data_IF_225270911972
#
_entry.id   IF_225270911972
#
_cell.length_a   1.000
_cell.length_b   1.000
_cell.length_c   1.000
_cell.angle_alpha   90.00
_cell.angle_beta   90.00
_cell.angle_gamma   90.00
#
_symmetry.space_group_name_H-M   'P 1'
#
loop_
_entity.id
_entity.type
_entity.pdbx_description
1 polymer ?
#
# COMPACT_ATOMS: atom_id res chain seq x y z
N UNK A 1 -55.73 -2.85 -9.73
CA UNK A 1 -55.79 -3.46 -9.04
C UNK A 1 -54.32 -3.83 -8.45
N UNK A 2 -53.69 -3.64 -6.99
CA UNK A 2 -51.86 -3.10 -6.68
C UNK A 2 -51.66 -4.86 -7.45
N UNK A 3 -50.53 -4.65 -7.94
CA UNK A 3 -49.56 -5.75 -7.84
C UNK A 3 -48.95 -6.54 -6.93
N UNK A 4 -49.28 -8.35 -6.84
CA UNK A 4 -48.75 -8.31 -5.45
C UNK A 4 -47.21 -8.36 -5.39
N UNK A 5 -46.72 -7.99 -4.81
CA UNK A 5 -44.71 -7.98 -4.93
C UNK A 5 -44.19 -9.06 -4.33
N UNK A 6 -43.00 -9.77 -4.23
CA UNK A 6 -42.43 -10.85 -3.35
C UNK A 6 -41.94 -9.94 -1.69
N UNK A 7 -42.59 -9.07 -1.87
CA UNK A 7 -42.35 -8.60 -0.38
C UNK A 7 -43.15 -8.66 0.61
N UNK A 8 -44.85 -8.83 -0.25
CA UNK A 8 -45.56 -8.52 0.64
C UNK A 8 -46.08 -10.29 1.24
N UNK A 9 -45.31 -11.63 0.98
CA UNK A 9 -45.16 -13.11 0.92
C UNK A 9 -44.08 -12.78 2.26
N UNK A 10 -42.67 -11.98 2.33
CA UNK A 10 -41.89 -12.18 3.61
C UNK A 10 -42.39 -12.02 4.76
N UNK A 11 -41.62 -13.49 5.76
CA UNK A 11 -42.32 -13.32 7.73
C UNK A 11 -41.27 -12.01 7.89
N UNK A 12 -42.09 -11.28 8.57
CA UNK A 12 -41.43 -10.36 9.43
C UNK A 12 -40.62 -10.88 10.16
N UNK A 13 -38.75 -9.93 9.88
CA UNK A 13 -37.83 -10.18 10.97
C UNK A 13 -38.29 -10.44 12.36
N UNK A 14 -37.59 -11.29 13.21
CA UNK A 14 -37.88 -11.08 14.76
C UNK A 14 -37.40 -10.22 15.17
N UNK A 15 -37.90 -9.17 15.57
CA UNK A 15 -37.17 -8.29 16.24
C UNK A 15 -36.35 -8.43 17.80
N UNK A 16 -34.90 -8.76 16.97
CA UNK A 16 -34.03 -8.75 18.16
C UNK A 16 -33.64 -7.67 19.24
N UNK A 17 -33.81 -8.76 20.32
CA UNK A 17 -33.59 -7.62 21.32
C UNK A 17 -31.98 -7.02 21.85
N UNK A 18 -32.03 -5.62 22.20
CA UNK A 18 -30.51 -5.23 22.45
C UNK A 18 -29.81 -5.99 23.69
N UNK A 19 -28.56 -6.18 22.92
CA UNK A 19 -27.76 -7.27 23.84
C UNK A 19 -27.67 -5.60 24.85
N UNK A 20 -27.70 -6.42 26.50
CA UNK A 20 -27.02 -6.05 27.59
C UNK A 20 -25.79 -5.20 27.82
N UNK A 21 -25.25 -4.18 28.15
CA UNK A 21 -23.90 -3.42 27.94
C UNK A 21 -23.09 -4.16 28.94
N UNK A 22 -22.00 -4.46 28.89
CA UNK A 22 -21.16 -5.71 29.25
C UNK A 22 -20.55 -4.97 30.51
N UNK A 23 -20.78 -5.40 32.17
CA UNK A 23 -20.27 -4.69 32.87
C UNK A 23 -18.48 -4.62 32.81
N UNK A 24 -17.72 -3.86 33.78
CA UNK A 24 -16.48 -3.56 33.15
C UNK A 24 -15.62 -4.95 33.57
N UNK A 25 -16.01 -5.50 34.56
CA UNK A 25 -15.54 -6.67 35.27
C UNK A 25 -15.71 -7.84 33.59
N UNK A 26 -16.21 -7.84 33.04
CA UNK A 26 -16.64 -9.08 31.78
C UNK A 26 -15.90 -8.47 30.49
N UNK A 27 -16.26 -7.21 30.58
CA UNK A 27 -14.75 -6.51 29.54
C UNK A 27 -13.39 -6.79 29.71
N UNK A 28 -12.78 -6.68 31.13
CA UNK A 28 -11.50 -6.89 31.50
C UNK A 28 -11.32 -8.52 31.06
N UNK A 29 -12.18 -9.25 31.59
CA UNK A 29 -12.27 -10.70 31.56
C UNK A 29 -12.18 -11.16 29.94
N UNK A 30 -12.62 -10.38 29.05
CA UNK A 30 -12.80 -10.84 27.80
C UNK A 30 -11.90 -10.44 26.67
N UNK A 31 -11.21 -8.89 27.26
CA UNK A 31 -9.73 -8.40 26.91
C UNK A 31 -8.81 -9.29 26.65
N UNK A 32 -8.58 -10.10 28.10
CA UNK A 32 -7.53 -10.98 28.87
C UNK A 32 -7.62 -12.83 27.88
N UNK A 33 -8.82 -12.75 27.57
CA UNK A 33 -9.45 -13.79 27.27
C UNK A 33 -8.65 -13.55 25.67
N UNK A 34 -8.94 -12.93 24.87
CA UNK A 34 -8.66 -12.00 23.57
C UNK A 34 -7.62 -12.32 23.65
N UNK A 35 -6.55 -11.29 24.10
CA UNK A 35 -5.17 -11.11 24.34
C UNK A 35 -4.33 -12.83 24.14
N UNK A 36 -4.71 -13.47 25.08
CA UNK A 36 -4.40 -15.18 25.36
C UNK A 36 -4.72 -15.43 23.96
N UNK A 37 -5.72 -15.76 23.18
CA UNK A 37 -6.16 -16.06 22.09
C UNK A 37 -5.37 -15.44 20.93
N UNK A 38 -4.97 -14.16 21.03
CA UNK A 38 -4.18 -13.47 20.08
C UNK A 38 -2.51 -14.51 19.64
N UNK A 39 -2.14 -14.20 21.46
CA UNK A 39 -0.83 -14.78 21.77
C UNK A 39 -0.77 -16.54 21.16
N UNK A 40 -1.69 -17.29 21.14
CA UNK A 40 -2.13 -18.67 21.02
C UNK A 40 -1.82 -18.59 19.18
N UNK A 41 -2.42 -17.60 19.21
CA UNK A 41 -2.61 -17.66 17.42
C UNK A 41 -1.30 -17.10 16.70
N UNK A 42 -0.99 -16.14 17.46
CA UNK A 42 0.51 -15.83 16.84
C UNK A 42 1.91 -17.25 17.10
N UNK A 43 1.59 -17.56 18.01
CA UNK A 43 2.24 -18.92 18.40
C UNK A 43 2.32 -20.03 17.23
N UNK A 44 0.77 -20.65 17.07
CA UNK A 44 0.41 -21.41 16.21
C UNK A 44 0.62 -21.16 15.04
N UNK A 45 0.07 -19.97 14.37
CA UNK A 45 0.54 -19.62 13.32
C UNK A 45 1.29 -18.48 12.87
N UNK A 46 2.48 -17.88 13.12
CA UNK A 46 3.32 -16.86 12.45
C UNK A 46 2.63 -16.21 11.52
N UNK A 47 2.50 -14.83 11.43
CA UNK A 47 1.71 -14.13 10.49
C UNK A 47 2.84 -14.51 9.14
N UNK A 48 2.45 -15.48 8.55
CA UNK A 48 3.38 -15.89 7.02
C UNK A 48 2.91 -14.81 6.39
N UNK A 49 3.55 -13.34 5.85
CA UNK A 49 3.40 -12.54 4.92
C UNK A 49 3.54 -13.27 3.78
N UNK A 50 2.89 -14.65 3.38
CA UNK A 50 2.50 -14.78 2.21
C UNK A 50 2.51 -13.94 0.66
N UNK A 51 1.89 -12.70 0.83
CA UNK A 51 1.57 -12.22 -0.10
C UNK A 51 2.48 -11.07 -0.32
N UNK A 52 3.49 -11.20 0.49
CA UNK A 52 4.78 -9.78 0.15
C UNK A 52 5.62 -10.99 -0.15
N UNK A 53 6.69 -10.34 -1.14
CA UNK A 53 7.67 -10.90 -1.62
C UNK A 53 8.71 -11.28 -0.53
N UNK A 54 9.65 -12.01 -0.94
CA UNK A 54 10.39 -12.58 -0.02
C UNK A 54 11.71 -11.50 0.05
N UNK A 55 12.04 -11.10 -1.24
CA UNK A 55 13.23 -10.07 -0.86
C UNK A 55 12.71 -9.15 0.08
N UNK A 56 11.24 -7.83 -0.39
CA UNK A 56 11.29 -6.82 0.53
C UNK A 56 11.09 -7.62 2.18
N UNK A 57 10.97 -8.74 2.49
CA UNK A 57 10.92 -9.04 3.87
C UNK A 57 12.42 -9.30 4.46
N UNK A 58 13.05 -9.77 3.17
CA UNK A 58 15.05 -9.82 3.93
C UNK A 58 15.38 -8.40 3.95
N UNK A 59 14.85 -7.21 3.72
CA UNK A 59 15.06 -5.84 3.62
C UNK A 59 15.48 -5.20 5.18
N UNK A 60 16.76 -5.12 5.85
CA UNK A 60 16.57 -4.29 7.20
C UNK A 60 15.45 -3.05 7.19
N UNK A 61 14.78 -3.39 8.43
CA UNK A 61 13.69 -2.84 8.96
C UNK A 61 13.88 -0.53 8.84
N UNK A 62 15.23 -0.19 8.40
CA UNK A 62 15.97 0.95 8.32
C UNK A 62 15.97 1.07 6.94
N UNK A 63 15.62 0.26 5.92
CA UNK A 63 15.75 0.43 4.31
C UNK A 63 14.41 1.34 4.50
N UNK A 64 15.16 2.73 3.45
CA UNK A 64 13.92 3.13 3.04
C UNK A 64 12.51 2.37 2.28
N UNK A 65 12.70 1.64 1.76
CA UNK A 65 11.93 0.84 0.70
C UNK A 65 11.06 -0.50 2.08
N UNK A 66 11.68 -0.71 2.92
CA UNK A 66 11.60 -1.70 4.25
C UNK A 66 9.78 -1.49 4.37
N UNK A 67 9.44 -3.45 4.22
CA UNK A 67 8.11 -3.42 4.58
C UNK A 67 7.39 -2.25 5.84
N UNK A 68 8.29 -2.20 6.58
CA UNK A 68 7.46 -1.56 7.71
C UNK A 68 6.97 0.07 7.13
N UNK A 69 7.99 1.01 6.68
CA UNK A 69 7.93 1.97 6.10
C UNK A 69 6.44 2.27 5.10
N UNK A 70 6.98 1.51 3.92
CA UNK A 70 5.90 1.01 2.68
C UNK A 70 4.43 1.12 3.04
N UNK A 71 4.50 0.25 4.42
CA UNK A 71 2.82 -0.22 4.80
C UNK A 71 2.36 1.29 5.92
N UNK A 72 3.49 1.57 6.42
CA UNK A 72 3.16 3.39 6.80
C UNK A 72 2.57 3.89 5.96
N UNK A 73 3.26 4.25 5.30
CA UNK A 73 2.72 5.13 3.83
C UNK A 73 1.57 4.71 3.48
N UNK A 74 1.27 3.64 3.30
CA UNK A 74 0.14 2.99 2.45
C UNK A 74 -1.15 3.04 3.60
N UNK A 75 -1.01 2.98 4.70
CA UNK A 75 -2.55 3.83 5.96
C UNK A 75 -2.34 4.99 5.87
N UNK A 76 -1.43 5.99 5.76
CA UNK A 76 -1.61 7.66 5.75
C UNK A 76 -2.33 7.93 4.38
N UNK A 77 -1.26 7.24 3.35
CA UNK A 77 -2.42 7.12 2.05
C UNK A 77 -4.15 6.79 1.84
N UNK A 78 -4.49 5.89 2.41
CA UNK A 78 -5.65 5.43 3.06
C UNK A 78 -6.53 6.12 3.64
N UNK A 79 -6.15 6.96 4.45
CA UNK A 79 -6.89 8.26 5.32
C UNK A 79 -6.76 9.27 4.36
N UNK A 80 -5.69 9.51 3.72
CA UNK A 80 -5.76 11.24 2.72
C UNK A 80 -6.92 10.74 2.00
N UNK A 81 -7.36 8.98 1.20
CA UNK A 81 -8.12 8.93 0.07
C UNK A 81 -9.62 8.79 0.58
N UNK A 82 -9.73 8.89 1.83
CA UNK A 82 -11.05 8.76 2.43
C UNK A 82 -11.62 10.34 2.57
N UNK A 83 -10.73 11.23 2.82
CA UNK A 83 -11.01 12.60 2.88
C UNK A 83 -11.25 13.21 1.61
N UNK A 84 -10.20 12.61 0.45
CA UNK A 84 -10.23 13.63 -0.93
C UNK A 84 -11.87 12.40 -1.25
N UNK A 85 -12.51 11.42 -1.16
CA UNK A 85 -13.69 10.84 -1.34
C UNK A 85 -14.72 11.90 -0.87
N UNK A 86 -15.05 12.43 -0.19
CA UNK A 86 -15.59 13.17 0.95
C UNK A 86 -15.97 14.74 0.03
N UNK A 87 -14.52 15.25 -0.14
CA UNK A 87 -14.23 16.15 -1.03
C UNK A 87 -14.39 16.13 -3.03
N UNK A 88 -14.58 15.09 -3.00
CA UNK A 88 -14.93 14.42 -4.24
C UNK A 88 -16.53 14.76 -4.23
N UNK A 89 -16.82 14.16 -3.35
CA UNK A 89 -18.46 14.47 -3.46
C UNK A 89 -19.33 15.77 -2.90
N UNK A 90 -18.13 16.40 -2.38
CA UNK A 90 -18.54 17.96 -2.13
C UNK A 90 -18.31 18.55 -3.77
N UNK A 91 -18.09 17.89 -4.76
CA UNK A 91 -17.59 18.16 -5.92
C UNK A 91 -16.34 19.66 -5.70
N UNK A 92 -15.54 19.36 -5.09
CA UNK A 92 -14.81 20.48 -4.77
C UNK A 92 -13.64 20.80 -6.31
N UNK A 93 -12.94 21.58 -6.45
CA UNK A 93 -12.12 21.46 -7.54
C UNK A 93 -10.91 20.64 -7.11
N UNK A 94 -11.07 20.27 -8.30
CA UNK A 94 -9.09 19.49 -7.82
C UNK A 94 -9.33 17.88 -7.16
N UNK A 95 -10.01 18.12 -6.75
CA UNK A 95 -10.19 16.77 -5.36
C UNK A 95 -10.76 15.07 -6.17
N UNK A 96 -10.73 15.14 -7.60
CA UNK A 96 -10.81 14.00 -8.62
C UNK A 96 -10.07 13.25 -8.49
N UNK A 97 -8.93 14.05 -9.13
CA UNK A 97 -7.06 14.33 -9.62
C UNK A 97 -6.41 13.79 -8.46
N UNK A 98 -6.53 14.43 -7.38
CA UNK A 98 -6.12 14.08 -6.29
C UNK A 98 -6.31 12.72 -5.92
N UNK A 99 -7.58 12.34 -5.57
CA UNK A 99 -8.19 11.28 -5.31
C UNK A 99 -7.54 10.61 -6.07
N UNK A 100 -7.58 10.17 -7.85
CA UNK A 100 -7.23 9.29 -8.57
C UNK A 100 -5.31 9.50 -8.53
N UNK A 101 -4.96 9.96 -8.11
CA UNK A 101 -3.18 10.22 -7.63
C UNK A 101 -2.98 9.40 -6.44
N UNK A 102 -3.85 9.69 -5.56
CA UNK A 102 -3.31 9.36 -3.95
C UNK A 102 -4.27 7.66 -4.46
N UNK A 103 -4.72 7.27 -4.99
CA UNK A 103 -5.12 6.10 -5.19
C UNK A 103 -4.08 4.95 -6.20
N UNK A 104 -3.87 6.05 -7.30
CA UNK A 104 -2.50 5.10 -8.00
C UNK A 104 -0.99 4.84 -7.38
N UNK A 105 -1.00 5.53 -6.30
CA UNK A 105 0.43 5.76 -5.50
C UNK A 105 0.09 4.24 -4.31
N UNK A 106 -1.22 4.48 -3.77
CA UNK A 106 -1.66 2.97 -3.10
C UNK A 106 -0.99 1.94 -3.95
N UNK A 107 -1.99 1.49 -5.10
CA UNK A 107 -2.06 0.66 -5.91
C UNK A 107 -0.42 0.27 -6.19
N UNK A 108 0.45 1.21 -6.69
CA UNK A 108 1.53 0.83 -6.72
C UNK A 108 2.52 0.18 -5.91
N UNK A 109 1.88 1.36 -4.90
CA UNK A 109 3.01 0.24 -3.16
C UNK A 109 2.89 -0.87 -2.29
N UNK A 110 1.06 -1.42 -3.16
CA UNK A 110 0.52 -2.29 -2.80
C UNK A 110 1.16 -3.99 -3.86
N UNK A 111 1.52 -3.31 -4.98
CA UNK A 111 2.37 -4.17 -5.68
C UNK A 111 3.75 -4.58 -6.19
N UNK A 112 4.36 -3.22 -5.42
CA UNK A 112 5.72 -3.56 -4.92
C UNK A 112 5.71 -4.11 -3.65
N UNK A 113 4.76 -4.59 -2.77
CA UNK A 113 5.09 -5.67 -1.98
C UNK A 113 4.76 -6.89 -2.36
N UNK A 114 4.41 -7.08 -3.75
CA UNK A 114 4.09 -8.41 -3.78
C UNK A 114 4.79 -9.04 -4.66
N UNK A 115 5.86 -7.99 -5.60
CA UNK A 115 6.65 -7.99 -6.78
C UNK A 115 8.30 -7.49 -6.29
N UNK A 116 8.20 -6.76 -5.42
CA UNK A 116 9.71 -6.45 -5.05
C UNK A 116 9.90 -5.27 -6.09
N UNK A 117 9.48 -4.90 -7.51
CA UNK A 117 9.59 -3.65 -7.75
C UNK A 117 8.68 -2.48 -7.72
N UNK A 118 9.48 -1.51 -7.52
CA UNK A 118 9.08 -0.07 -7.43
C UNK A 118 8.89 0.32 -8.74
N UNK A 119 7.81 0.95 -8.68
CA UNK A 119 7.70 1.31 -10.13
C UNK A 119 7.18 3.13 -10.35
N UNK A 120 7.80 3.40 -8.83
CA UNK A 120 6.99 5.03 -9.07
C UNK A 120 8.03 5.69 -8.67
N UNK A 121 8.04 7.13 -9.66
CA UNK A 121 9.35 7.80 -9.90
C UNK A 121 9.62 8.46 -8.19
N UNK A 122 8.89 8.74 -7.42
CA UNK A 122 8.57 8.88 -6.25
C UNK A 122 8.21 8.24 -5.12
N UNK A 123 9.02 8.34 -3.68
CA UNK A 123 8.47 7.57 -2.68
C UNK A 123 8.54 8.21 -1.54
N UNK A 124 8.25 8.06 -0.28
CA UNK A 124 7.58 8.10 0.80
C UNK A 124 6.30 8.55 1.09
N UNK A 125 6.11 9.08 1.94
CA UNK A 125 4.79 9.48 2.73
C UNK A 125 3.74 10.27 1.85
N UNK A 126 4.27 11.53 1.47
CA UNK A 126 3.94 12.13 0.42
C UNK A 126 4.84 12.39 -0.97
N UNK A 127 5.25 11.73 -1.56
CA UNK A 127 6.15 11.48 -2.72
C UNK A 127 7.36 12.55 -3.20
N UNK A 128 8.05 12.63 -1.63
CA UNK A 128 9.03 13.69 -1.56
C UNK A 128 10.37 13.61 -2.15
N UNK A 129 10.35 12.09 -1.76
CA UNK A 129 11.99 11.08 -2.49
C UNK A 129 11.96 10.99 -3.68
N UNK A 130 12.97 11.38 -4.77
CA UNK A 130 13.02 10.82 -6.12
C UNK A 130 13.70 9.80 -6.03
N UNK A 131 12.93 8.52 -6.92
CA UNK A 131 13.65 7.73 -7.09
C UNK A 131 14.30 7.15 -8.54
N UNK A 132 15.29 7.12 -8.39
CA UNK A 132 16.12 6.88 -9.70
C UNK A 132 16.28 5.14 -10.18
N UNK A 133 16.10 4.99 -11.23
CA UNK A 133 16.04 3.48 -11.84
C UNK A 133 17.68 3.12 -12.19
N UNK A 134 17.76 1.60 -11.33
CA UNK A 134 18.78 1.30 -11.79
C UNK A 134 18.56 0.26 -12.86
N UNK A 135 20.02 0.12 -13.96
CA UNK A 135 19.80 -0.86 -14.96
C UNK A 135 20.58 -1.98 -14.34
N UNK A 136 19.71 -3.12 -14.03
CA UNK A 136 20.42 -4.68 -13.17
C UNK A 136 21.15 -5.41 -14.36
N UNK A 137 21.15 -5.13 -16.20
CA UNK A 137 20.89 -6.13 -16.91
C UNK A 137 21.21 -5.24 -18.59
N UNK A 138 22.30 -5.26 -19.20
CA UNK A 138 22.94 -3.92 -20.20
C UNK A 138 22.05 -4.98 -21.09
N UNK A 139 21.42 -3.80 -22.15
CA UNK A 139 20.92 -4.09 -23.20
C UNK A 139 21.75 -3.75 -24.56
N UNK A 140 21.88 -4.45 -25.90
CA UNK A 140 22.92 -4.23 -26.94
C UNK A 140 22.04 -4.01 -27.81
N UNK A 141 22.46 -2.90 -28.98
CA UNK A 141 22.07 -2.86 -30.01
C UNK A 141 22.56 -3.99 -31.41
N UNK A 142 22.05 -3.86 -32.48
CA UNK A 142 22.88 -4.63 -33.27
C UNK A 142 24.62 -4.49 -33.95
N UNK A 143 25.21 -3.00 -33.77
CA UNK A 143 26.98 -3.35 -33.46
C UNK A 143 27.03 -3.24 -31.98
N UNK A 144 26.74 -3.77 -31.33
CA UNK A 144 27.16 -4.21 -29.95
C UNK A 144 27.84 -3.40 -28.83
N UNK A 145 27.02 -2.07 -29.39
CA UNK A 145 26.99 -1.03 -28.35
C UNK A 145 25.76 -1.02 -27.42
N UNK A 146 26.08 -0.47 -26.24
CA UNK A 146 25.32 -0.05 -25.11
C UNK A 146 24.25 0.56 -25.53
N UNK A 147 22.84 -0.13 -25.47
CA UNK A 147 21.55 1.07 -25.25
C UNK A 147 21.29 1.37 -23.88
N UNK A 148 21.59 2.99 -23.58
CA UNK A 148 20.85 3.52 -22.54
C UNK A 148 19.64 4.40 -22.44
N UNK A 149 19.27 4.38 -21.76
CA UNK A 149 17.92 5.59 -21.04
C UNK A 149 18.46 6.60 -20.06
N UNK A 150 17.81 7.92 -20.72
CA UNK A 150 18.37 9.02 -19.97
C UNK A 150 17.61 8.87 -18.73
N UNK A 151 17.98 9.14 -17.46
CA UNK A 151 17.82 8.94 -16.00
C UNK A 151 17.98 7.61 -15.78
N UNK A 152 18.17 7.66 -15.94
CA UNK A 152 18.70 5.21 -15.45
C UNK A 152 20.31 5.35 -14.95
N UNK A 153 20.16 5.33 -13.71
CA UNK A 153 21.45 4.81 -13.23
C UNK A 153 22.46 3.11 -13.75
N UNK A 154 23.13 3.23 -14.19
CA UNK A 154 23.80 2.49 -14.78
C UNK A 154 25.28 2.22 -14.20
N UNK A 155 25.47 0.51 -13.37
CA UNK A 155 26.61 -0.09 -13.24
C UNK A 155 27.81 0.39 -13.52
N UNK A 156 28.32 -0.25 -14.95
CA UNK A 156 29.23 0.54 -15.91
C UNK A 156 29.97 1.66 -16.02
N UNK A 157 29.01 2.68 -15.64
CA UNK A 157 28.92 4.44 -15.41
C UNK A 157 29.48 4.48 -13.97
N UNK A 158 29.07 4.08 -13.23
CA UNK A 158 28.66 4.83 -11.97
C UNK A 158 27.59 5.98 -11.58
N UNK A 159 27.09 6.79 -12.83
CA UNK A 159 26.51 7.63 -12.40
C UNK A 159 24.96 7.49 -13.49
N UNK A 160 23.83 8.36 -13.03
CA UNK A 160 22.85 8.54 -14.22
C UNK A 160 23.34 8.87 -15.63
N UNK A 161 22.57 7.95 -16.65
CA UNK A 161 23.13 8.38 -17.92
C UNK A 161 21.93 9.56 -18.20
N UNK A 162 22.89 10.56 -18.74
CA UNK A 162 22.32 11.84 -19.24
C UNK A 162 22.39 13.09 -17.94
N UNK A 163 22.64 12.77 -16.67
CA UNK A 163 23.09 13.56 -15.80
C UNK A 163 24.85 13.22 -14.99
N UNK A 164 25.58 13.65 -16.04
CA UNK A 164 27.14 13.46 -15.88
C UNK A 164 27.60 14.31 -14.95
N UNK A 165 28.53 14.16 -14.01
CA UNK A 165 29.08 14.53 -13.15
C UNK A 165 29.91 15.41 -13.63
N UNK A 166 29.70 17.14 -13.62
CA UNK A 166 30.60 17.66 -13.94
C UNK A 166 32.18 17.17 -13.49
N UNK A 167 32.98 17.41 -14.27
CA UNK A 167 34.40 17.04 -14.00
C UNK A 167 35.48 17.79 -13.03
N UNK A 168 34.53 19.44 -12.76
CA UNK A 168 35.31 20.22 -12.43
C UNK A 168 34.83 21.37 -11.39
N UNK A 169 34.63 19.81 -9.80
CA UNK A 169 34.30 20.46 -8.94
C UNK A 169 35.17 19.80 -7.29
#
# INVERSE_FOLDING_TARGET
MARITKDDFRPDKPKRRRRKPMSEEQKAAAAERLAKAREARLKKNPPKLKHIHPDVLALPEDNHLSYVKVKGWIKANKEKLQELKRQVRNNVKGALAQHESVRTYISSMENYLKSSTWTSLFAGEDQTQRVVFRCTTLAYDKDGNVKRSHGVFYDDLGFVWGSEPDDNS
#
